data_IF_672547552866
#
_entry.id   IF_672547552866
#
_cell.length_a   1.000
_cell.length_b   1.000
_cell.length_c   1.000
_cell.angle_alpha   90.00
_cell.angle_beta   90.00
_cell.angle_gamma   90.00
#
_symmetry.space_group_name_H-M   'P 1'
#
loop_
_entity.id
_entity.type
_entity.pdbx_description
1 polymer ?
#
# COMPACT_ATOMS: atom_id res chain seq x y z
N UNK A 1 -21.66 -5.15 -6.03
CA UNK A 1 -21.14 -4.12 -6.93
C UNK A 1 -20.16 -4.56 -7.43
N UNK A 2 -19.82 -5.00 -8.74
CA UNK A 2 -18.87 -5.35 -9.79
C UNK A 2 -18.39 -3.84 -9.81
N UNK A 3 -16.59 -4.26 -9.62
CA UNK A 3 -15.88 -3.26 -10.06
C UNK A 3 -15.77 -3.85 -11.58
N UNK A 4 -15.86 -2.92 -12.93
CA UNK A 4 -14.80 -2.83 -14.19
C UNK A 4 -13.94 -2.14 -14.48
N UNK A 5 -13.06 -3.20 -15.21
CA UNK A 5 -11.77 -2.26 -16.16
C UNK A 5 -12.50 -1.36 -17.09
N UNK A 6 -13.77 -1.53 -17.60
CA UNK A 6 -14.13 -1.34 -18.67
C UNK A 6 -15.09 0.69 -18.14
N UNK A 7 -14.84 1.49 -18.88
CA UNK A 7 -15.08 2.90 -18.82
C UNK A 7 -16.07 2.51 -19.56
N UNK A 8 -17.37 2.64 -19.22
CA UNK A 8 -18.58 2.27 -19.56
C UNK A 8 -19.46 3.24 -19.17
N UNK A 9 -19.72 4.41 -20.39
CA UNK A 9 -20.54 5.79 -20.35
C UNK A 9 -21.60 5.75 -18.84
N UNK A 10 -22.08 4.79 -18.55
CA UNK A 10 -23.23 4.89 -17.42
C UNK A 10 -22.01 5.36 -16.53
N UNK A 11 -21.12 4.36 -15.73
CA UNK A 11 -20.40 5.00 -14.67
C UNK A 11 -19.43 5.76 -15.13
N UNK A 12 -19.35 6.55 -15.88
CA UNK A 12 -18.24 7.55 -15.63
C UNK A 12 -19.52 8.77 -15.39
N UNK A 13 -20.79 8.78 -15.82
CA UNK A 13 -21.88 9.60 -15.31
C UNK A 13 -21.96 9.85 -14.25
N UNK A 14 -21.90 8.22 -13.43
CA UNK A 14 -22.04 8.60 -11.95
C UNK A 14 -21.00 9.01 -11.27
N UNK A 15 -20.27 8.61 -11.52
CA UNK A 15 -18.84 9.29 -11.32
C UNK A 15 -18.64 10.82 -11.38
N UNK A 16 -18.82 11.25 -12.34
CA UNK A 16 -18.87 12.61 -12.69
C UNK A 16 -20.11 13.18 -11.67
N UNK A 17 -21.23 12.97 -11.30
CA UNK A 17 -22.49 13.48 -10.85
C UNK A 17 -22.00 13.27 -9.45
N UNK A 18 -21.70 12.79 -9.11
CA UNK A 18 -20.77 12.63 -7.82
C UNK A 18 -20.11 13.60 -7.11
N UNK A 19 -19.32 13.96 -8.22
CA UNK A 19 -18.30 14.94 -8.11
C UNK A 19 -18.75 16.16 -7.67
N UNK A 20 -19.37 16.45 -9.29
CA UNK A 20 -20.61 17.64 -9.07
C UNK A 20 -21.20 17.60 -7.61
N UNK A 21 -21.95 17.17 -6.96
CA UNK A 21 -22.74 16.88 -6.08
C UNK A 21 -21.90 16.88 -4.83
N UNK A 22 -20.63 16.52 -4.84
CA UNK A 22 -19.91 17.00 -3.31
C UNK A 22 -18.58 17.87 -3.50
N UNK A 23 -18.74 18.71 -5.01
CA UNK A 23 -17.58 19.84 -4.84
C UNK A 23 -17.48 20.98 -3.52
N UNK A 24 -18.74 21.29 -3.16
CA UNK A 24 -19.30 21.66 -2.33
C UNK A 24 -18.43 21.49 -0.68
N UNK A 25 -18.65 19.89 -0.79
CA UNK A 25 -18.31 19.64 0.76
C UNK A 25 -16.37 19.25 0.45
N UNK A 26 -15.87 18.87 -1.02
CA UNK A 26 -14.52 19.02 -1.19
C UNK A 26 -13.81 20.33 -0.62
N UNK A 27 -14.57 21.64 -1.28
CA UNK A 27 -13.74 22.69 -1.23
C UNK A 27 -13.67 23.01 0.38
N UNK A 28 -14.64 22.34 1.60
CA UNK A 28 -15.01 22.84 2.82
C UNK A 28 -13.91 21.73 3.34
N UNK A 29 -14.11 20.67 3.02
CA UNK A 29 -12.50 19.86 3.59
C UNK A 29 -11.24 20.30 3.36
N UNK A 30 -11.14 20.44 1.94
CA UNK A 30 -9.57 20.82 1.46
C UNK A 30 -8.98 22.46 2.63
N UNK A 31 -10.40 22.71 2.64
CA UNK A 31 -9.75 24.36 2.95
C UNK A 31 -9.95 23.99 4.78
N UNK A 32 -10.42 23.23 5.45
CA UNK A 32 -10.63 22.70 6.68
C UNK A 32 -9.07 22.09 6.90
N UNK A 33 -8.61 20.96 6.21
CA UNK A 33 -7.82 20.18 6.29
C UNK A 33 -5.80 21.33 5.89
N UNK A 34 -6.16 22.60 5.00
CA UNK A 34 -5.34 23.52 5.12
C UNK A 34 -5.05 24.36 6.63
N UNK A 35 -6.50 24.61 7.16
CA UNK A 35 -5.99 24.81 8.46
C UNK A 35 -5.33 24.17 9.48
N UNK A 36 -5.50 22.91 9.10
CA UNK A 36 -4.82 21.68 10.30
C UNK A 36 -3.54 21.75 9.86
N UNK A 37 -3.27 21.77 8.88
CA UNK A 37 -1.89 21.66 7.92
C UNK A 37 -1.18 23.04 8.60
N UNK A 38 -1.79 24.10 9.14
CA UNK A 38 -1.04 25.16 9.71
C UNK A 38 -0.26 24.94 11.26
N UNK A 39 -1.46 24.02 11.71
CA UNK A 39 -0.88 23.72 13.06
C UNK A 39 -0.04 23.08 13.48
N UNK A 40 0.67 22.85 14.59
CA UNK A 40 1.69 22.10 15.92
C UNK A 40 1.23 20.67 15.73
N UNK A 41 -0.12 20.07 15.25
CA UNK A 41 -0.73 19.13 15.21
C UNK A 41 -0.03 17.71 15.15
N UNK A 42 -0.01 16.92 15.68
CA UNK A 42 0.80 15.63 15.36
C UNK A 42 0.52 15.15 13.97
N UNK A 43 -0.38 15.00 13.17
CA UNK A 43 -0.22 14.31 11.87
C UNK A 43 0.15 15.05 11.06
N UNK A 44 -0.19 16.95 10.87
CA UNK A 44 0.16 17.77 10.33
C UNK A 44 1.80 17.71 10.36
N UNK A 45 2.19 18.04 11.66
CA UNK A 45 3.78 18.65 11.87
C UNK A 45 4.74 16.91 11.16
N UNK A 46 3.96 16.18 11.84
CA UNK A 46 4.89 14.74 10.86
C UNK A 46 4.89 14.73 9.38
N UNK A 47 3.88 14.87 8.12
CA UNK A 47 3.49 15.12 7.44
C UNK A 47 4.19 15.81 6.68
N UNK A 48 4.44 17.45 7.02
CA UNK A 48 5.15 18.38 7.36
C UNK A 48 7.16 18.38 7.01
N UNK A 49 7.07 18.00 7.96
CA UNK A 49 8.29 17.64 8.31
C UNK A 49 9.19 16.37 7.37
N UNK A 50 8.07 15.17 7.01
CA UNK A 50 8.73 14.34 6.07
C UNK A 50 8.95 14.76 4.57
N UNK A 51 7.88 15.94 3.91
CA UNK A 51 7.69 16.41 3.08
C UNK A 51 8.91 17.14 2.52
N UNK A 52 9.22 17.74 3.70
CA UNK A 52 10.59 19.10 3.40
C UNK A 52 11.84 18.35 3.10
N UNK A 53 11.68 17.18 4.31
CA UNK A 53 12.90 16.74 4.38
C UNK A 53 13.28 15.72 3.34
N UNK A 54 12.13 14.99 2.39
CA UNK A 54 12.00 13.74 1.42
C UNK A 54 11.84 14.33 0.07
N UNK A 55 11.20 15.52 -0.42
CA UNK A 55 10.64 15.75 -1.59
C UNK A 55 11.17 17.48 -1.92
N UNK A 56 11.99 17.69 -0.90
CA UNK A 56 12.27 19.09 -1.10
C UNK A 56 11.55 19.98 -0.75
N UNK A 57 9.90 20.18 -0.47
CA UNK A 57 9.02 20.85 0.10
C UNK A 57 9.54 22.06 0.41
N UNK A 58 9.17 23.44 0.22
CA UNK A 58 9.52 24.48 1.08
C UNK A 58 8.20 25.32 1.68
N UNK A 59 8.65 26.38 2.11
CA UNK A 59 7.27 27.29 2.57
C UNK A 59 5.91 26.98 2.14
N UNK A 60 5.07 27.72 1.52
CA UNK A 60 3.33 27.61 1.26
C UNK A 60 3.26 25.86 0.06
N UNK A 61 3.72 25.36 -0.36
CA UNK A 61 4.13 23.91 -0.58
C UNK A 61 4.14 23.21 0.16
N UNK A 62 5.12 23.17 1.56
CA UNK A 62 4.98 21.96 2.57
C UNK A 62 3.66 22.26 2.98
N UNK A 63 2.97 23.28 2.98
CA UNK A 63 1.42 23.46 3.92
C UNK A 63 0.76 22.71 2.75
N UNK A 64 0.18 23.41 1.53
CA UNK A 64 -0.41 22.63 0.68
C UNK A 64 -0.63 21.32 0.71
N UNK A 65 0.95 20.80 0.50
CA UNK A 65 1.26 19.39 0.38
C UNK A 65 0.65 18.59 1.46
N UNK A 66 1.06 18.95 2.91
CA UNK A 66 0.16 18.76 4.16
C UNK A 66 -1.04 18.55 3.98
N UNK A 67 -1.49 19.73 3.81
CA UNK A 67 -3.02 19.85 3.50
C UNK A 67 -3.77 18.72 2.24
N UNK A 68 -3.02 18.82 1.09
CA UNK A 68 -3.56 17.61 0.44
C UNK A 68 -3.22 16.12 0.80
N UNK A 69 -2.20 15.75 1.79
CA UNK A 69 -2.07 14.30 2.56
C UNK A 69 -3.43 13.72 3.13
N UNK A 70 -3.52 15.37 4.31
CA UNK A 70 -4.71 15.31 5.33
C UNK A 70 -6.51 15.19 4.34
N UNK A 71 -6.31 16.10 3.20
CA UNK A 71 -7.59 16.03 2.53
C UNK A 71 -7.94 14.60 1.34
N UNK A 72 -6.66 13.40 1.67
CA UNK A 72 -6.49 12.70 1.08
C UNK A 72 -7.33 11.89 1.52
N UNK A 73 -6.90 11.83 2.85
CA UNK A 73 -8.02 10.68 3.67
C UNK A 73 -9.60 10.53 3.65
N UNK A 74 -9.68 11.79 3.90
CA UNK A 74 -10.98 12.76 3.22
C UNK A 74 -11.77 12.02 2.03
N UNK A 75 -10.86 11.63 1.14
CA UNK A 75 -11.51 11.57 -0.13
C UNK A 75 -11.45 9.69 -0.05
N UNK A 76 -10.62 9.18 0.53
CA UNK A 76 -10.53 7.45 0.88
C UNK A 76 -11.99 7.01 1.53
N UNK A 77 -12.31 7.82 2.39
CA UNK A 77 -13.51 7.58 3.29
C UNK A 77 -14.98 7.82 2.37
N UNK A 78 -15.01 8.95 1.57
CA UNK A 78 -15.76 9.05 0.43
C UNK A 78 -15.95 8.02 -0.60
N UNK A 79 -14.47 7.88 -0.85
CA UNK A 79 -14.81 6.82 -2.54
C UNK A 79 -15.17 5.58 -1.48
N UNK A 80 -14.91 4.82 -0.57
CA UNK A 80 -15.13 3.90 0.42
C UNK A 80 -16.93 3.68 0.05
N UNK A 81 -17.33 4.93 1.19
CA UNK A 81 -18.66 4.70 1.44
C UNK A 81 -19.70 5.25 0.71
N UNK A 82 -19.24 6.39 -0.42
CA UNK A 82 -20.13 7.22 -1.45
C UNK A 82 -19.91 6.22 -2.66
N UNK A 83 -19.05 6.26 -3.32
CA UNK A 83 -18.82 5.98 -5.01
C UNK A 83 -19.22 4.36 -4.43
N UNK A 84 -18.23 3.94 -3.62
CA UNK A 84 -18.08 2.41 -4.05
C UNK A 84 -19.54 1.68 -3.94
N UNK A 85 -20.61 2.23 -3.08
CA UNK A 85 -21.69 1.34 -3.03
C UNK A 85 -22.84 1.65 -4.08
N UNK A 86 -22.71 2.92 -4.65
CA UNK A 86 -23.10 2.92 -5.98
C UNK A 86 -22.52 2.77 -7.02
N UNK A 87 -21.74 2.10 -7.26
CA UNK A 87 -20.85 1.53 -8.30
C UNK A 87 -20.06 2.96 -9.27
N UNK A 88 -19.66 3.99 -8.51
CA UNK A 88 -19.78 5.20 -9.02
C UNK A 88 -17.54 4.98 -8.89
N UNK A 89 -17.11 3.63 -8.38
CA UNK A 89 -16.19 3.75 -8.60
C UNK A 89 -15.17 3.14 -10.04
N UNK A 90 -13.98 3.62 -10.97
CA UNK A 90 -13.05 3.69 -11.85
C UNK A 90 -12.08 3.20 -11.78
N UNK A 91 -11.89 2.01 -12.23
CA UNK A 91 -10.04 1.54 -12.33
C UNK A 91 -9.94 1.53 -14.06
N UNK A 92 -9.11 2.55 -14.31
CA UNK A 92 -8.19 2.30 -15.65
C UNK A 92 -7.25 1.92 -16.08
N UNK A 93 -7.61 0.90 -16.48
CA UNK A 93 -6.99 0.03 -17.14
C UNK A 93 -5.14 0.57 -17.55
N UNK A 94 -4.37 0.03 -16.84
CA UNK A 94 -3.01 -0.17 -17.19
C UNK A 94 -2.48 -1.25 -18.19
N UNK A 95 -2.05 -1.55 -19.36
CA UNK A 95 -1.98 -2.31 -19.97
C UNK A 95 -0.66 -3.03 -19.47
N UNK A 96 0.50 -2.50 -19.60
CA UNK A 96 1.94 -2.55 -19.07
C UNK A 96 1.46 -3.45 -17.61
N UNK A 97 1.25 -3.03 -16.81
CA UNK A 97 1.35 -3.38 -14.69
C UNK A 97 0.01 -4.64 -15.16
N UNK A 98 -1.00 -4.71 -16.27
CA UNK A 98 -1.58 -5.83 -16.25
C UNK A 98 -1.11 -7.09 -16.86
N UNK A 99 -0.46 -6.59 -17.81
CA UNK A 99 0.60 -7.54 -18.49
C UNK A 99 1.40 -8.25 -17.54
N UNK A 100 2.32 -7.77 -16.84
CA UNK A 100 3.20 -7.70 -15.56
C UNK A 100 2.74 -9.11 -14.96
N UNK A 101 1.70 -8.53 -14.10
CA UNK A 101 1.00 -9.39 -12.93
C UNK A 101 -0.05 -10.36 -13.30
N UNK A 102 -0.90 -10.22 -14.65
CA UNK A 102 -1.29 -11.72 -15.21
C UNK A 102 0.21 -12.28 -15.40
N UNK A 103 1.16 -12.00 -16.12
CA UNK A 103 2.58 -13.08 -16.25
C UNK A 103 2.64 -13.51 -14.96
N UNK A 104 2.79 -12.58 -13.70
CA UNK A 104 3.48 -13.55 -12.20
C UNK A 104 1.95 -14.87 -11.97
N UNK A 105 1.22 -14.39 -12.35
CA UNK A 105 -0.02 -14.95 -11.77
C UNK A 105 -0.25 -16.41 -12.55
N UNK A 106 -0.19 -16.21 -13.96
CA UNK A 106 0.04 -17.68 -14.70
C UNK A 106 1.47 -18.60 -14.20
N UNK A 107 2.25 -17.79 -14.17
CA UNK A 107 3.73 -18.68 -13.47
C UNK A 107 3.41 -19.22 -12.43
N UNK A 108 2.80 -18.25 -11.44
CA UNK A 108 2.81 -19.47 -9.96
C UNK A 108 1.48 -19.95 -10.11
N UNK A 109 0.49 -19.97 -10.56
CA UNK A 109 -0.62 -20.75 -11.02
C UNK A 109 0.14 -22.14 -11.76
N UNK A 110 0.90 -22.10 -12.98
CA UNK A 110 1.87 -23.12 -13.16
C UNK A 110 2.46 -24.15 -12.40
N UNK A 111 2.98 -23.37 -11.53
CA UNK A 111 4.20 -23.56 -10.75
C UNK A 111 3.75 -24.12 -8.84
N UNK A 112 2.25 -23.84 -8.77
CA UNK A 112 1.72 -23.82 -7.45
C UNK A 112 1.97 -23.37 -6.45
N UNK A 113 2.80 -21.98 -6.70
CA UNK A 113 2.66 -20.68 -5.76
C UNK A 113 1.77 -20.05 -5.02
N UNK A 114 2.01 -20.19 -3.89
CA UNK A 114 1.37 -18.16 -3.69
C UNK A 114 1.89 -17.61 -4.24
N UNK A 115 1.33 -16.11 -3.83
CA UNK A 115 1.72 -14.86 -4.38
C UNK A 115 1.36 -14.07 -3.20
N UNK A 116 3.18 -13.20 -2.74
CA UNK A 116 3.03 -12.10 -1.73
C UNK A 116 3.00 -11.18 -2.35
N UNK A 117 1.81 -10.23 -2.09
CA UNK A 117 1.96 -8.96 -2.28
C UNK A 117 2.05 -7.59 -1.48
N UNK A 118 3.20 -7.45 -2.15
CA UNK A 118 3.82 -5.91 -1.36
C UNK A 118 2.91 -4.81 -1.94
N UNK A 119 2.19 -4.08 -0.82
CA UNK A 119 1.34 -3.36 -0.75
C UNK A 119 1.91 -1.74 0.20
N UNK A 120 1.30 -0.67 -0.41
CA UNK A 120 1.33 0.31 0.35
C UNK A 120 0.28 1.23 1.06
N UNK A 121 0.38 1.89 2.33
CA UNK A 121 -0.41 3.45 2.60
C UNK A 121 -0.35 4.55 1.59
N UNK A 122 -0.76 4.16 -0.07
CA UNK A 122 -0.45 5.14 -0.74
C UNK A 122 -2.00 4.55 -1.43
N UNK A 123 -2.66 5.53 -1.98
CA UNK A 123 -4.03 5.88 -2.68
C UNK A 123 -5.33 5.42 -2.03
N UNK A 124 -6.12 4.29 -2.69
CA UNK A 124 -6.87 3.65 -1.81
C UNK A 124 -6.44 2.12 -1.71
N UNK A 125 -6.79 1.93 -0.55
CA UNK A 125 -5.68 0.16 -0.55
C UNK A 125 -7.04 -1.09 -0.67
N UNK A 126 -8.47 -0.67 -0.33
CA UNK A 126 -9.59 -1.23 -0.67
C UNK A 126 -9.84 -1.54 -2.05
N UNK A 127 -9.40 -0.38 -2.76
CA UNK A 127 -9.42 0.01 -4.45
C UNK A 127 -8.10 -0.84 -5.06
N UNK A 128 -7.08 -0.90 -3.61
CA UNK A 128 -6.00 -2.13 -4.46
C UNK A 128 -6.08 -3.08 -4.51
N UNK A 129 -7.22 -3.77 -3.74
CA UNK A 129 -7.76 -4.86 -3.26
C UNK A 129 -8.91 -5.46 -4.61
N UNK A 130 -9.34 -4.91 -4.76
CA UNK A 130 -10.46 -5.14 -6.06
C UNK A 130 -9.90 -4.97 -7.35
N UNK A 131 -8.63 -4.03 -7.49
CA UNK A 131 -8.11 -4.04 -8.78
C UNK A 131 -7.20 -5.56 -8.56
N UNK A 132 -6.73 -5.73 -7.62
CA UNK A 132 -5.73 -7.46 -7.68
C UNK A 132 -6.71 -8.33 -7.91
N UNK A 133 -8.06 -8.27 -7.33
CA UNK A 133 -9.10 -9.18 -7.68
C UNK A 133 -9.74 -9.86 -9.18
N UNK A 134 -9.45 -8.65 -9.94
CA UNK A 134 -9.94 -8.20 -11.30
C UNK A 134 -8.45 -8.99 -11.74
N UNK A 135 -7.57 -8.77 -11.75
CA UNK A 135 -6.26 -9.14 -12.31
C UNK A 135 -5.60 -10.66 -12.16
N UNK A 136 -5.85 -10.78 -10.94
CA UNK A 136 -5.45 -12.22 -10.93
C UNK A 136 -6.58 -13.07 -11.06
N UNK A 137 -7.96 -12.85 -11.14
CA UNK A 137 -9.34 -14.14 -10.91
C UNK A 137 -8.77 -15.22 -12.05
N UNK A 138 -8.26 -14.83 -13.22
CA UNK A 138 -8.12 -15.89 -14.17
C UNK A 138 -7.30 -17.32 -13.52
N UNK A 139 -6.39 -16.39 -13.31
CA UNK A 139 -5.28 -17.65 -13.02
C UNK A 139 -5.22 -18.21 -11.39
N UNK A 140 -5.36 -17.25 -10.46
CA UNK A 140 -5.62 -17.88 -9.08
C UNK A 140 -6.97 -18.04 -8.90
N UNK A 141 -7.17 -19.57 -8.14
CA UNK A 141 -8.29 -20.10 -8.29
C UNK A 141 -9.50 -19.48 -7.82
N UNK A 142 -10.47 -18.93 -9.13
CA UNK A 142 -11.77 -18.13 -9.21
C UNK A 142 -12.41 -17.84 -8.22
N UNK A 143 -12.51 -18.68 -7.70
CA UNK A 143 -12.95 -18.91 -5.91
C UNK A 143 -12.64 -18.49 -4.35
N UNK A 144 -10.98 -18.32 -5.26
CA UNK A 144 -10.35 -17.85 -3.58
C UNK A 144 -10.12 -15.86 -3.24
N UNK A 145 -10.97 -15.76 -2.56
CA UNK A 145 -10.76 -14.42 -2.21
C UNK A 145 -9.26 -13.87 -2.02
N UNK A 146 -8.52 -12.34 -2.14
CA UNK A 146 -7.70 -11.88 -1.97
C UNK A 146 -7.27 -11.82 -0.38
N UNK A 147 -6.18 -12.48 -0.28
CA UNK A 147 -5.88 -12.15 1.66
C UNK A 147 -5.41 -11.17 1.81
N UNK A 148 -5.65 -10.35 3.71
CA UNK A 148 -4.92 -9.19 3.55
C UNK A 148 -4.51 -9.63 4.81
N UNK A 149 -3.19 -9.36 4.98
CA UNK A 149 -2.87 -8.82 6.52
C UNK A 149 -3.05 -7.54 7.07
N UNK A 150 -3.84 -7.98 8.15
CA UNK A 150 -4.44 -6.72 8.88
C UNK A 150 -4.07 -6.96 10.43
N UNK A 151 -3.71 -5.61 10.84
CA UNK A 151 -3.49 -5.37 12.11
C UNK A 151 -5.34 -4.85 12.84
N UNK A 152 -5.62 -5.67 13.79
CA UNK A 152 -6.85 -5.26 14.42
C UNK A 152 -6.73 -3.75 14.84
N UNK A 153 -8.39 -3.45 15.21
CA UNK A 153 -7.84 -1.94 15.77
C UNK A 153 -8.48 -1.92 16.85
N UNK A 154 -7.68 -0.99 18.10
CA UNK A 154 -8.33 -1.03 19.35
C UNK A 154 -9.86 -1.01 19.68
N UNK A 155 -10.83 -0.39 18.98
CA UNK A 155 -11.86 -0.41 19.04
C UNK A 155 -12.36 -1.81 18.28
N UNK A 156 -12.74 -2.71 18.92
CA UNK A 156 -13.43 -4.15 18.39
C UNK A 156 -14.52 -3.75 17.55
N UNK A 157 -15.90 -2.65 17.47
CA UNK A 157 -16.13 -2.07 16.52
C UNK A 157 -15.77 -1.72 14.76
N UNK A 158 -14.96 -1.47 14.98
CA UNK A 158 -14.16 -1.09 13.92
C UNK A 158 -13.67 -2.24 13.22
N UNK A 159 -12.93 -3.16 13.97
CA UNK A 159 -12.19 -4.13 13.21
C UNK A 159 -13.08 -5.12 12.59
N UNK A 160 -14.72 -5.47 13.84
CA UNK A 160 -16.14 -6.01 13.00
C UNK A 160 -16.58 -5.24 11.55
N UNK A 161 -16.49 -3.70 11.72
CA UNK A 161 -17.05 -3.10 10.19
C UNK A 161 -16.24 -3.26 9.23
N UNK A 162 -15.03 -2.76 9.36
CA UNK A 162 -14.27 -3.61 8.44
C UNK A 162 -13.90 -4.41 8.50
N UNK A 163 -13.88 -5.57 8.47
CA UNK A 163 -13.96 -6.73 8.22
C UNK A 163 -15.32 -7.94 7.13
N UNK A 164 -16.66 -6.94 8.09
CA UNK A 164 -17.40 -6.81 7.00
C UNK A 164 -17.27 -6.09 5.88
N UNK A 165 -16.98 -5.12 5.79
CA UNK A 165 -16.59 -4.24 4.26
C UNK A 165 -15.35 -4.98 3.66
N UNK A 166 -14.87 -5.62 4.17
CA UNK A 166 -13.84 -6.18 3.07
C UNK A 166 -13.88 -7.22 2.60
N UNK A 167 -14.93 -8.46 3.74
CA UNK A 167 -15.91 -9.43 3.10
C UNK A 167 -16.72 -9.45 1.66
N UNK A 168 -17.32 -7.77 1.94
CA UNK A 168 -18.21 -7.77 0.99
C UNK A 168 -17.44 -7.48 -0.84
N UNK A 169 -15.89 -7.11 -0.35
CA UNK A 169 -15.28 -6.58 -1.60
C UNK A 169 -14.97 -8.06 -1.92
N UNK A 170 -14.85 -9.20 -1.00
CA UNK A 170 -14.19 -10.60 -1.28
C UNK A 170 -12.75 -10.65 -0.86
N UNK A 171 -12.59 -9.95 0.13
CA UNK A 171 -10.98 -9.75 0.36
C UNK A 171 -11.20 -10.50 2.19
N UNK A 172 -10.36 -11.54 2.47
CA UNK A 172 -10.47 -11.94 3.54
C UNK A 172 -9.16 -11.44 4.33
N UNK A 173 -9.20 -11.14 5.56
CA UNK A 173 -8.45 -10.79 6.75
C UNK A 173 -8.31 -11.83 7.54
N UNK A 174 -6.49 -12.03 7.60
CA UNK A 174 -5.41 -12.53 8.18
C UNK A 174 -5.45 -11.29 9.35
N UNK A 175 -5.49 -11.43 10.88
CA UNK A 175 -5.21 -10.55 11.82
C UNK A 175 -3.81 -11.27 12.01
N UNK A 176 -3.01 -10.07 12.58
CA UNK A 176 -1.59 -9.99 13.33
C UNK A 176 -1.81 -10.46 14.77
N UNK A 177 -3.04 -10.43 15.31
CA UNK A 177 -2.68 -10.76 16.23
C UNK A 177 -3.16 -12.19 16.83
N UNK A 178 -3.74 -13.21 15.77
CA UNK A 178 -3.37 -14.62 15.98
C UNK A 178 -2.25 -15.29 16.54
N UNK A 179 -2.70 -16.60 17.51
CA UNK A 179 -1.35 -16.71 17.99
C UNK A 179 -0.64 -17.82 16.62
N UNK A 180 -1.39 -18.24 15.94
CA UNK A 180 -1.25 -19.48 14.96
C UNK A 180 -0.69 -18.60 13.33
N UNK A 181 -0.52 -17.41 13.42
CA UNK A 181 -0.13 -16.33 11.89
C UNK A 181 0.82 -16.88 11.52
N UNK A 182 1.95 -16.90 11.75
CA UNK A 182 2.81 -17.89 10.42
C UNK A 182 2.47 -18.92 9.88
N UNK A 183 1.67 -19.87 10.65
CA UNK A 183 0.95 -20.87 10.29
C UNK A 183 0.25 -20.77 8.98
N UNK A 184 -0.91 -19.74 9.38
CA UNK A 184 -2.00 -19.48 8.72
C UNK A 184 -1.34 -19.17 7.11
N UNK A 185 -0.37 -17.97 7.40
CA UNK A 185 0.15 -17.21 6.15
C UNK A 185 0.74 -18.49 5.28
N UNK A 186 1.70 -19.34 5.92
CA UNK A 186 2.07 -20.44 4.96
C UNK A 186 1.00 -21.39 4.21
N UNK A 187 -0.08 -21.41 5.35
CA UNK A 187 -1.24 -22.26 4.56
C UNK A 187 -1.93 -21.45 3.43
N UNK A 188 -2.18 -20.22 3.46
CA UNK A 188 -2.64 -19.67 2.01
C UNK A 188 -1.60 -19.55 1.11
N UNK A 189 -0.24 -19.43 1.25
CA UNK A 189 0.40 -19.69 0.11
C UNK A 189 0.64 -20.83 -0.42
N UNK A 190 0.67 -21.66 0.03
CA UNK A 190 0.73 -23.05 -0.37
C UNK A 190 -0.65 -23.59 -1.37
N UNK A 191 -1.71 -22.87 -0.52
CA UNK A 191 -2.98 -22.98 -1.41
C UNK A 191 -2.70 -22.37 -2.86
N UNK A 192 -1.68 -21.92 -2.57
CA UNK A 192 -1.44 -20.85 -4.18
C UNK A 192 -2.75 -19.29 -4.16
N UNK A 193 -2.54 -18.88 -2.92
CA UNK A 193 -3.48 -17.65 -2.86
C UNK A 193 -2.68 -16.59 -2.63
N UNK A 194 -2.91 -15.41 -3.24
CA UNK A 194 -2.31 -13.79 -2.78
C UNK A 194 -2.70 -13.54 -1.68
N UNK A 195 -1.49 -13.22 -1.23
CA UNK A 195 -1.58 -12.64 0.36
C UNK A 195 -0.67 -10.96 0.21
N UNK A 196 -1.94 -10.07 0.61
CA UNK A 196 -1.49 -8.46 0.62
C UNK A 196 -0.96 -8.61 2.23
N UNK A 197 0.46 -7.73 2.01
CA UNK A 197 1.42 -7.43 3.01
C UNK A 197 1.62 -5.60 2.79
N UNK A 198 1.20 -5.22 3.61
CA UNK A 198 1.28 -3.84 4.13
C UNK A 198 2.65 -3.31 4.66
N UNK A 199 3.79 -3.47 4.25
CA UNK A 199 5.03 -3.51 4.15
C UNK A 199 5.78 -1.97 4.53
N UNK A 200 5.17 -0.82 4.16
CA UNK A 200 5.53 0.27 3.55
C UNK A 200 6.20 1.11 5.11
N UNK A 201 5.38 0.62 6.34
CA UNK A 201 5.32 1.17 7.95
C UNK A 201 6.35 0.54 8.18
N UNK A 202 7.23 1.21 9.19
CA UNK A 202 8.24 0.84 9.92
C UNK A 202 7.86 -0.35 11.13
N UNK A 203 8.87 -1.82 10.84
CA UNK A 203 8.31 -2.99 12.33
C UNK A 203 8.12 -2.35 13.40
N UNK A 204 7.39 -2.85 14.24
CA UNK A 204 7.56 -2.93 15.70
C UNK A 204 8.96 -3.44 16.25
N UNK A 205 9.33 -4.52 15.80
CA UNK A 205 10.64 -5.04 16.29
C UNK A 205 11.97 -4.77 15.48
N UNK A 206 12.49 -6.01 15.03
CA UNK A 206 13.25 -5.57 14.24
C UNK A 206 13.07 -5.41 12.78
N UNK A 207 13.66 -5.14 11.81
CA UNK A 207 13.46 -5.17 10.18
C UNK A 207 14.08 -4.67 9.76
N UNK A 208 14.26 -5.00 8.37
CA UNK A 208 15.47 -4.77 7.05
C UNK A 208 15.68 -3.20 7.11
N UNK A 209 16.78 -2.88 6.92
CA UNK A 209 17.15 -1.34 6.71
C UNK A 209 17.64 -1.24 5.09
N UNK A 210 16.70 -0.21 4.13
CA UNK A 210 16.58 -0.23 3.21
C UNK A 210 16.51 1.62 2.96
N UNK A 211 17.54 1.49 1.29
CA UNK A 211 17.68 3.47 1.71
C UNK A 211 15.93 3.43 1.14
N UNK A 212 15.48 4.99 1.28
CA UNK A 212 14.35 5.25 1.04
C UNK A 212 13.92 6.26 0.77
N UNK A 213 13.88 7.41 -0.22
CA UNK A 213 14.16 8.51 -0.56
C UNK A 213 15.74 9.31 0.36
N UNK A 214 16.64 8.37 -0.58
CA UNK A 214 17.88 8.89 0.01
C UNK A 214 18.16 9.08 1.75
N UNK A 215 17.55 8.04 2.22
CA UNK A 215 17.89 8.01 3.80
C UNK A 215 17.22 6.29 4.00
N UNK A 216 18.31 5.35 5.15
CA UNK A 216 17.98 4.46 5.76
C UNK A 216 16.58 4.37 6.66
N UNK A 217 15.68 3.42 5.73
CA UNK A 217 14.58 3.18 6.53
C UNK A 217 14.32 1.86 7.06
N UNK A 218 13.62 1.77 7.92
CA UNK A 218 13.33 0.34 8.52
C UNK A 218 12.00 0.01 7.89
N UNK A 219 11.91 -1.76 7.11
CA UNK A 219 10.80 -2.78 6.73
C UNK A 219 10.52 -3.61 7.47
N UNK A 220 9.54 -3.48 7.43
CA UNK A 220 9.18 -5.03 8.00
C UNK A 220 9.24 -7.00 7.05
N UNK A 221 10.29 -7.41 7.44
CA UNK A 221 10.56 -8.72 6.78
C UNK A 221 9.92 -9.92 6.83
N UNK A 222 9.34 -9.73 8.30
CA UNK A 222 8.65 -10.81 8.63
C UNK A 222 7.77 -11.84 7.49
N UNK A 223 6.93 -10.98 7.06
CA UNK A 223 6.39 -11.83 6.00
C UNK A 223 6.66 -11.58 5.15
N UNK A 224 7.44 -11.31 4.52
CA UNK A 224 8.52 -11.29 3.40
C UNK A 224 9.20 -12.96 3.72
N UNK A 225 9.76 -12.90 4.55
CA UNK A 225 10.46 -14.49 5.42
C UNK A 225 9.74 -15.44 5.12
N UNK A 226 8.63 -15.37 5.90
CA UNK A 226 7.25 -16.60 5.67
C UNK A 226 6.55 -16.84 3.95
N UNK A 227 6.87 -15.62 3.47
CA UNK A 227 6.91 -16.24 1.41
C UNK A 227 7.96 -16.71 1.00
N UNK A 228 9.32 -16.02 1.35
CA UNK A 228 9.92 -16.86 0.98
C UNK A 228 10.17 -18.62 1.36
N UNK A 229 10.12 -18.91 2.47
CA UNK A 229 10.04 -20.27 2.80
C UNK A 229 9.02 -21.41 2.45
N UNK A 230 8.23 -20.46 1.97
CA UNK A 230 6.77 -20.86 0.74
C UNK A 230 7.07 -20.95 -0.67
N UNK A 231 8.25 -20.50 -1.21
CA UNK A 231 8.75 -20.26 -2.27
C UNK A 231 7.85 -19.31 -3.45
N UNK A 232 7.09 -18.63 -2.58
CA UNK A 232 6.14 -17.89 -3.34
C UNK A 232 6.92 -16.57 -4.41
N UNK A 233 5.65 -16.38 -5.10
CA UNK A 233 6.32 -14.79 -6.32
C UNK A 233 6.04 -14.04 -5.53
N UNK A 234 6.58 -12.65 -5.78
CA UNK A 234 6.42 -11.35 -5.38
C UNK A 234 5.52 -10.32 -6.32
N UNK A 235 4.71 -9.63 -5.97
CA UNK A 235 4.35 -8.64 -6.82
C UNK A 235 4.68 -7.39 -5.92
N UNK A 236 4.86 -6.01 -6.40
CA UNK A 236 4.28 -4.87 -5.70
C UNK A 236 2.47 -4.77 -6.88
N UNK A 237 2.07 -4.11 -5.45
CA UNK A 237 1.05 -3.63 -6.32
C UNK A 237 0.08 -2.84 -5.59
N UNK A 238 -0.59 -1.35 -5.61
CA UNK A 238 -1.21 -0.12 -4.89
C UNK A 238 -1.88 0.46 -6.26
N UNK A 239 -2.92 1.65 -5.77
CA UNK A 239 -3.85 2.13 -6.60
C UNK A 239 -3.87 3.80 -6.59
N UNK A 240 -3.40 4.06 -7.72
CA UNK A 240 -3.11 5.65 -8.38
C UNK A 240 -4.73 6.47 -7.97
N UNK A 241 -4.85 7.23 -7.26
CA UNK A 241 -6.26 7.93 -7.69
C UNK A 241 -5.54 9.05 -8.78
N UNK A 242 -6.12 9.10 -9.74
CA UNK A 242 -6.07 10.50 -10.99
C UNK A 242 -7.31 11.25 -10.56
N UNK A 243 -8.67 11.01 -9.91
CA UNK A 243 -9.54 12.07 -9.60
C UNK A 243 -10.25 11.16 -8.54
N UNK A 244 -11.33 11.42 -7.96
CA UNK A 244 -12.16 11.36 -6.80
C UNK A 244 -12.84 10.09 -7.45
N UNK A 245 -12.98 9.29 -6.92
CA UNK A 245 -13.87 7.86 -7.50
C UNK A 245 -12.85 7.26 -8.44
N UNK A 246 -11.59 7.46 -9.19
CA UNK A 246 -11.35 7.22 -10.49
C UNK A 246 -9.83 6.83 -10.19
N UNK A 247 -9.17 5.95 -10.62
CA UNK A 247 -8.05 4.83 -10.13
C UNK A 247 -7.30 4.36 -11.20
N UNK A 248 -5.55 4.38 -11.16
CA UNK A 248 -5.40 3.39 -12.14
C UNK A 248 -4.55 2.55 -11.01
N UNK A 249 -4.17 1.53 -11.53
CA UNK A 249 -3.66 0.23 -10.75
C UNK A 249 -2.46 0.10 -11.56
N UNK A 250 -1.51 0.13 -10.45
CA UNK A 250 -0.10 -0.02 -10.52
C UNK A 250 0.86 -1.04 -10.15
N UNK A 251 1.35 -1.68 -10.53
CA UNK A 251 1.99 -3.09 -10.44
C UNK A 251 3.71 -3.38 -10.98
N UNK A 252 4.15 -4.40 -10.17
CA UNK A 252 5.26 -4.76 -11.01
C UNK A 252 5.76 -6.47 -10.14
N UNK A 253 6.24 -7.27 -11.06
CA UNK A 253 6.50 -8.77 -10.81
C UNK A 253 8.47 -8.66 -10.78
N UNK A 254 8.36 -9.09 -8.89
CA UNK A 254 9.52 -9.00 -8.66
C UNK A 254 9.93 -10.52 -8.68
N UNK A 255 10.67 -10.72 -10.18
CA UNK A 255 10.89 -12.08 -10.48
C UNK A 255 12.38 -13.28 -9.82
N UNK A 256 13.62 -11.81 -10.07
CA UNK A 256 14.85 -12.33 -9.29
C UNK A 256 15.54 -12.39 -8.35
N UNK A 257 14.73 -11.05 -7.20
CA UNK A 257 14.92 -10.57 -6.17
C UNK A 257 15.13 -11.95 -4.80
N UNK A 258 14.51 -13.24 -5.36
CA UNK A 258 14.38 -14.27 -4.84
C UNK A 258 15.45 -15.19 -4.85
N UNK A 259 16.62 -14.69 -5.70
CA UNK A 259 17.30 -15.64 -5.76
C UNK A 259 18.91 -14.81 -5.62
N UNK A 260 18.27 -13.78 -4.88
CA UNK A 260 19.45 -12.95 -4.39
C UNK A 260 20.50 -13.76 -3.40
N UNK A 261 21.46 -13.86 -2.80
CA UNK A 261 21.92 -14.66 -1.28
C UNK A 261 21.26 -13.96 -0.10
N UNK A 262 21.13 -12.34 -0.19
CA UNK A 262 19.82 -12.00 0.58
C UNK A 262 18.86 -11.54 -0.04
N UNK A 263 17.83 -12.52 0.11
CA UNK A 263 16.48 -12.54 -1.14
C UNK A 263 15.40 -11.56 -0.32
N UNK A 264 15.54 -11.53 0.82
CA UNK A 264 14.58 -10.28 1.60
C UNK A 264 14.63 -9.04 1.60
N UNK A 265 16.23 -8.48 1.59
CA UNK A 265 16.57 -6.87 1.27
C UNK A 265 16.41 -6.63 -0.01
N UNK A 266 16.90 -7.85 -0.74
CA UNK A 266 16.82 -7.60 -2.45
C UNK A 266 14.95 -7.55 -2.96
N UNK A 267 14.25 -7.84 -2.38
CA UNK A 267 12.93 -7.76 -1.80
C UNK A 267 12.57 -6.24 -1.56
N UNK A 268 12.90 -5.84 -0.57
CA UNK A 268 12.61 -4.48 -0.07
C UNK A 268 13.29 -3.43 -0.68
N UNK A 269 14.55 -3.75 -1.35
CA UNK A 269 15.00 -3.00 -1.98
C UNK A 269 14.32 -2.40 -3.28
N UNK A 270 14.35 -3.37 -3.96
CA UNK A 270 13.42 -3.33 -5.34
C UNK A 270 11.85 -2.63 -4.77
N UNK A 271 11.20 -3.31 -3.89
CA UNK A 271 9.76 -2.69 -3.50
C UNK A 271 10.18 -0.86 -2.72
N UNK A 272 11.10 -0.54 -2.12
CA UNK A 272 10.93 0.34 -2.14
C UNK A 272 11.20 1.44 -2.80
N UNK A 273 12.43 1.08 -4.43
CA UNK A 273 12.37 2.39 -5.26
C UNK A 273 11.27 1.98 -6.01
N UNK A 274 10.74 0.82 -6.40
CA UNK A 274 9.31 1.13 -7.24
C UNK A 274 8.05 2.13 -6.30
N UNK A 275 7.88 2.02 -4.77
CA UNK A 275 7.21 2.53 -3.90
C UNK A 275 7.63 4.19 -4.28
N UNK A 276 9.13 4.62 -4.16
CA UNK A 276 9.15 5.68 -4.56
C UNK A 276 8.77 6.15 -6.20
N UNK A 277 8.85 5.89 -6.83
CA UNK A 277 8.42 6.16 -8.22
C UNK A 277 7.10 6.51 -8.50
N UNK A 278 6.21 5.12 -7.53
CA UNK A 278 4.62 5.64 -7.89
C UNK A 278 4.42 7.05 -6.95
N UNK A 279 4.82 7.06 -5.55
CA UNK A 279 4.67 8.30 -5.37
C UNK A 279 5.00 9.41 -5.74
N UNK A 280 6.27 9.62 -6.17
CA UNK A 280 6.66 10.79 -6.79
C UNK A 280 5.64 11.19 -7.67
N UNK A 281 5.03 10.27 -8.63
CA UNK A 281 3.41 10.63 -9.78
C UNK A 281 2.48 11.00 -8.71
N UNK A 282 2.23 11.00 -7.36
CA UNK A 282 1.34 11.56 -6.78
C UNK A 282 1.58 11.71 -5.11
N UNK A 283 2.58 12.21 -4.99
CA UNK A 283 3.05 12.42 -3.57
C UNK A 283 1.87 12.18 -2.55
N UNK A 284 0.96 13.27 -2.26
CA UNK A 284 0.01 13.51 -1.63
C UNK A 284 -0.62 12.41 -1.42
N UNK A 285 -0.84 11.18 -2.41
CA UNK A 285 -1.29 10.15 -1.51
C UNK A 285 -0.68 8.98 -1.01
N UNK A 286 0.46 9.58 -0.01
CA UNK A 286 0.91 8.52 0.61
C UNK A 286 0.90 8.64 1.99
N UNK A 287 1.17 8.52 2.87
CA UNK A 287 0.93 8.31 4.54
C UNK A 287 2.02 9.13 4.90
N UNK A 288 2.36 10.45 4.46
CA UNK A 288 3.34 11.11 4.88
C UNK A 288 3.01 11.51 6.57
N UNK A 289 2.45 11.36 7.09
CA UNK A 289 2.31 11.42 8.88
C UNK A 289 2.19 10.64 9.67
N UNK A 290 2.97 9.60 8.69
CA UNK A 290 3.73 8.23 9.75
C UNK A 290 5.50 8.40 9.62
N UNK A 291 5.90 8.36 11.56
CA UNK A 291 6.86 8.32 11.30
C UNK A 291 8.04 7.39 10.59
N UNK A 292 8.07 7.47 9.35
CA UNK A 292 9.05 6.06 8.80
C UNK A 292 10.51 5.91 8.99
N UNK A 293 11.32 7.39 9.22
CA UNK A 293 12.51 7.24 9.34
C UNK A 293 12.91 7.71 10.93
N UNK A 294 12.36 7.40 12.39
CA UNK A 294 12.38 7.79 13.62
C UNK A 294 12.99 6.19 13.78
N UNK A 295 13.30 4.95 13.20
CA UNK A 295 14.36 4.47 13.44
C UNK A 295 15.52 4.41 12.85
N UNK A 296 16.96 4.13 13.36
CA UNK A 296 17.52 4.37 12.24
C UNK A 296 18.97 2.98 13.07
N UNK A 297 19.78 2.75 11.88
CA UNK A 297 20.50 1.27 12.21
C UNK A 297 21.43 1.84 13.10
N UNK A 298 21.63 0.84 14.13
CA UNK A 298 22.84 1.32 14.65
C UNK A 298 24.38 1.83 14.03
N UNK A 299 24.36 2.45 14.73
CA UNK A 299 26.04 2.84 14.01
C UNK A 299 26.80 1.56 14.74
N UNK A 300 27.20 1.04 13.52
CA UNK A 300 28.73 0.14 14.19
C UNK A 300 29.83 1.20 14.49
N UNK A 301 30.03 1.93 16.06
CA UNK A 301 31.39 2.43 16.44
C UNK A 301 32.70 1.94 15.31
N UNK A 302 33.06 2.54 14.80
CA UNK A 302 34.36 2.03 13.83
C UNK A 302 35.32 1.58 15.33
N UNK A 303 35.91 0.08 14.90
CA UNK A 303 36.41 -0.93 16.13
C UNK A 303 37.96 -0.11 16.28
N UNK A 304 37.74 0.27 17.20
CA UNK A 304 38.94 0.92 17.42
C UNK A 304 40.01 0.79 16.79
N UNK A 305 40.76 1.29 16.06
CA UNK A 305 42.26 1.24 15.64
C UNK A 305 42.85 1.39 16.78
N UNK A 306 42.65 1.01 17.92
CA UNK A 306 44.27 1.32 18.92
C UNK A 306 44.93 -0.10 19.45
N UNK A 307 45.57 -0.58 18.07
CA UNK A 307 46.81 -1.30 18.72
C UNK A 307 47.77 -0.96 17.77
N UNK A 308 48.26 0.55 18.50
CA UNK A 308 50.01 1.05 18.09
C UNK A 308 50.35 1.15 19.19
N UNK A 309 51.71 0.29 19.00
CA UNK A 309 53.04 0.31 19.69
C UNK A 309 52.99 0.45 20.93
N UNK A 310 53.74 -0.84 21.35
CA UNK A 310 54.88 -0.63 22.06
C UNK A 310 55.59 -1.99 21.99
#
# INVERSE_FOLDING_TARGET
>A
VAISTSFSFPRLAINLSINVLLLPFYVFFFLLTTIIALTPLFPARVARSNLRSKTGATGLGAILGTSAVLFHYVLVVVEDFVFWPIGGLLIRDNPETRAELESASIYAHENSLGIAVLAAHFGNIEVTGDALALTLKKHVAPSTPIMALAKPSKNSGVTRLLAWYRAKRKIEVIFTNRKDLVRAMLQSFKQGRALALLVDQKPASTGCFVDFFGTPAAFPEGGIEVALRSKSEFICATSRRIWPGCYTFEGRWLQNERLSEEPAEAILRSYARWLEGVIALSPWQWCWDYRKWSRQPTRIAPANSDLQTS
#
